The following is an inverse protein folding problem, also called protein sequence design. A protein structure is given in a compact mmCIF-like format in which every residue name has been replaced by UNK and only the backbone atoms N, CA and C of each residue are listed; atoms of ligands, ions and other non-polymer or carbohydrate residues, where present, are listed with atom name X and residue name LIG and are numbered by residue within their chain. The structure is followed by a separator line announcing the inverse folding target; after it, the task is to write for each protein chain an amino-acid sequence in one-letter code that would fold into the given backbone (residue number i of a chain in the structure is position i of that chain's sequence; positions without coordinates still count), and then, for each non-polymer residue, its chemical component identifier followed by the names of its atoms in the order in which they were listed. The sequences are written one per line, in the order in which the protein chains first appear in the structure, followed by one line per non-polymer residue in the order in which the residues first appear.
data_IF_013871630390
#
_entry.id   IF_013871630390
#
_cell.length_a   1.000
_cell.length_b   1.000
_cell.length_c   1.000
_cell.angle_alpha   90.00
_cell.angle_beta   90.00
_cell.angle_gamma   90.00
#
_symmetry.space_group_name_H-M   'P 1'
#
loop_
_entity.id
_entity.type
_entity.pdbx_description
1 polymer ?
#
# COMPACT_ATOMS: atom_id res chain seq x y z
N UNK A 1 3.20 -3.68 -22.99
CA UNK A 1 2.50 -2.96 -22.45
C UNK A 1 3.18 -1.56 -22.26
N UNK A 2 2.74 -0.40 -22.52
CA UNK A 2 3.40 1.34 -21.78
C UNK A 2 3.03 0.77 -20.50
N UNK A 3 4.34 1.87 -20.02
CA UNK A 3 4.18 1.78 -18.65
C UNK A 3 3.40 3.09 -17.78
N UNK A 4 2.64 3.14 -17.27
CA UNK A 4 2.26 4.89 -16.51
C UNK A 4 3.30 5.48 -15.88
N UNK A 5 2.84 6.70 -16.17
CA UNK A 5 3.71 8.32 -16.05
C UNK A 5 3.39 8.15 -14.95
N UNK A 6 4.35 9.26 -13.91
CA UNK A 6 4.30 9.87 -12.50
C UNK A 6 4.56 11.05 -12.56
N UNK A 7 3.90 11.87 -12.28
CA UNK A 7 4.64 13.09 -12.18
C UNK A 7 4.27 13.57 -10.61
N UNK A 8 4.63 14.58 -10.12
CA UNK A 8 4.62 15.32 -8.85
C UNK A 8 4.28 16.68 -9.10
N UNK A 9 2.57 17.62 -8.47
CA UNK A 9 2.40 18.52 -9.08
C UNK A 9 1.72 19.49 -8.02
N UNK A 10 1.89 20.67 -7.77
CA UNK A 10 1.09 21.15 -6.93
C UNK A 10 0.36 20.02 -5.66
N UNK A 11 1.51 19.66 -4.98
CA UNK A 11 1.31 18.75 -3.86
C UNK A 11 0.63 17.10 -4.48
N UNK A 12 0.53 16.74 -4.89
CA UNK A 12 -0.50 15.89 -5.52
C UNK A 12 0.69 15.10 -6.51
N UNK A 13 0.22 13.68 -6.51
CA UNK A 13 0.80 12.42 -6.92
C UNK A 13 0.16 12.36 -8.83
N UNK A 14 0.37 12.54 -9.76
CA UNK A 14 -0.56 12.80 -10.73
C UNK A 14 -0.11 11.41 -11.71
N UNK A 15 -1.24 10.46 -12.08
CA UNK A 15 -0.56 9.01 -12.40
C UNK A 15 -1.15 9.38 -13.95
N UNK A 16 -0.87 9.10 -14.67
CA UNK A 16 -1.24 8.81 -16.28
C UNK A 16 -1.03 7.49 -16.79
N UNK A 17 -1.81 6.65 -17.17
CA UNK A 17 -1.92 5.38 -17.35
C UNK A 17 -1.97 5.25 -18.89
N UNK A 18 -1.46 4.09 -19.53
CA UNK A 18 -0.99 3.78 -21.09
C UNK A 18 -3.19 4.13 -21.95
N UNK A 19 -4.02 3.84 -21.05
CA UNK A 19 -5.06 4.60 -21.88
C UNK A 19 -5.46 5.77 -21.66
N UNK A 20 -4.44 6.90 -20.87
CA UNK A 20 -4.82 8.33 -21.37
C UNK A 20 -5.67 8.42 -19.85
N UNK A 21 -6.16 7.66 -18.87
CA UNK A 21 -6.55 7.85 -17.63
C UNK A 21 -5.98 8.24 -16.78
N UNK A 22 -6.02 9.81 -15.99
CA UNK A 22 -5.21 10.00 -15.30
C UNK A 22 -5.86 9.72 -13.57
N UNK A 23 -5.43 9.61 -12.83
CA UNK A 23 -5.17 9.30 -11.32
C UNK A 23 -4.83 10.27 -10.65
N UNK A 24 -4.97 11.40 -9.81
CA UNK A 24 -4.57 12.56 -8.54
C UNK A 24 -4.61 11.70 -7.24
N UNK A 25 -3.31 11.78 -6.68
CA UNK A 25 -3.07 11.70 -4.99
C UNK A 25 -3.02 12.47 -4.64
N UNK A 26 -3.67 13.00 -3.49
CA UNK A 26 -3.23 14.47 -2.30
C UNK A 26 -2.09 13.45 -1.65
N UNK A 27 -0.96 14.56 -0.59
CA UNK A 27 -0.45 13.92 0.31
C UNK A 27 -1.22 13.31 1.61
N UNK A 28 -2.07 14.11 1.64
CA UNK A 28 -3.04 13.59 2.47
C UNK A 28 -3.81 12.01 2.38
N UNK A 29 -4.39 12.01 1.33
CA UNK A 29 -4.78 10.38 0.58
C UNK A 29 -3.67 9.37 0.51
N UNK A 30 -2.30 9.77 0.57
CA UNK A 30 -1.31 8.90 0.33
C UNK A 30 -1.07 8.74 1.75
N UNK A 31 -1.26 9.47 2.44
CA UNK A 31 -0.82 9.41 4.22
C UNK A 31 -1.72 8.77 4.55
N UNK A 32 -3.05 8.66 4.87
CA UNK A 32 -3.90 7.82 5.23
C UNK A 32 -4.02 6.64 4.65
N UNK A 33 -3.46 6.36 3.20
CA UNK A 33 -3.74 4.78 2.73
C UNK A 33 -2.00 3.75 3.37
N UNK A 34 -1.32 5.11 3.62
CA UNK A 34 0.01 4.47 4.18
C UNK A 34 -0.16 3.83 6.09
N UNK A 35 -1.28 4.33 5.98
CA UNK A 35 -1.59 4.33 8.08
C UNK A 35 -2.46 3.20 7.72
N UNK A 36 -3.24 3.04 6.58
CA UNK A 36 -4.02 1.81 6.48
C UNK A 36 -3.29 0.53 6.40
N UNK A 37 -2.33 0.37 4.90
CA UNK A 37 -1.27 -0.50 4.84
C UNK A 37 -0.45 -0.95 6.29
N UNK A 38 -0.07 0.30 7.05
CA UNK A 38 0.88 -0.03 8.34
C UNK A 38 -0.41 -0.98 9.43
N UNK A 39 -1.35 -0.76 9.65
CA UNK A 39 -2.29 -1.64 10.24
C UNK A 39 -2.56 -2.89 10.20
N UNK A 40 -2.96 -2.55 8.81
CA UNK A 40 -2.56 -4.39 8.13
C UNK A 40 -1.32 -5.23 8.10
N UNK A 41 -0.47 -4.26 8.40
CA UNK A 41 0.84 -5.23 8.29
C UNK A 41 0.93 -5.61 9.43
N UNK A 42 0.58 -5.02 10.73
CA UNK A 42 1.08 -5.40 12.18
C UNK A 42 -0.26 -6.57 12.51
N UNK A 43 -1.52 -6.18 11.81
CA UNK A 43 -2.23 -7.78 11.72
C UNK A 43 -1.52 -8.89 11.27
N UNK A 44 -1.14 -9.06 10.27
CA UNK A 44 -0.67 -9.76 9.62
C UNK A 44 1.07 -10.44 10.49
N UNK A 45 1.62 -9.57 10.89
CA UNK A 45 2.43 -9.76 11.70
C UNK A 45 2.13 -10.89 12.95
N UNK A 46 0.88 -10.51 13.55
CA UNK A 46 0.27 -10.75 14.71
C UNK A 46 -0.18 -12.36 14.53
N UNK A 47 -0.92 -12.96 13.18
CA UNK A 47 -1.59 -13.71 12.93
C UNK A 47 -0.19 -14.86 12.41
N UNK A 48 1.03 -14.01 11.96
CA UNK A 48 2.08 -15.19 11.82
C UNK A 48 2.45 -15.65 13.23
N UNK A 49 2.94 -14.81 14.12
CA UNK A 49 3.60 -14.92 15.45
C UNK A 49 2.32 -16.16 16.14
N UNK A 50 0.98 -16.02 15.89
CA UNK A 50 0.22 -17.18 16.45
C UNK A 50 0.01 -18.35 16.09
N UNK A 51 0.47 -18.68 14.43
CA UNK A 51 0.57 -19.19 13.79
C UNK A 51 2.44 -20.26 14.09
N UNK A 52 3.12 -19.26 14.62
CA UNK A 52 4.96 -19.43 14.76
C UNK A 52 4.48 -20.30 16.37
N UNK A 53 3.82 -20.09 16.75
CA UNK A 53 3.56 -20.70 18.53
C UNK A 53 2.69 -21.70 18.10
N UNK A 54 2.05 -21.70 17.79
CA UNK A 54 1.03 -23.16 17.09
C UNK A 54 2.14 -24.22 16.68
N UNK A 55 3.10 -23.82 15.65
CA UNK A 55 3.85 -24.86 14.77
C UNK A 55 4.92 -25.23 16.08
N UNK A 56 5.46 -24.38 17.36
CA UNK A 56 6.62 -24.73 18.19
C UNK A 56 5.85 -25.41 18.93
N UNK A 57 4.27 -25.67 19.06
CA UNK A 57 3.57 -26.49 20.02
C UNK A 57 3.38 -27.98 19.42
N UNK A 58 3.20 -28.10 18.11
CA UNK A 58 3.14 -29.59 17.54
C UNK A 58 4.30 -30.26 17.16
N UNK A 59 5.33 -29.45 17.14
CA UNK A 59 6.41 -29.53 17.08
C UNK A 59 7.35 -29.87 18.43
#
# INVERSE_FOLDING_TARGET
MAKPTIEFKDGKKIVTYPSGEKREHSKESLTTAKQMFVKRREKIDEQIALIDDDIKKIG
#
